data_IF_487994076415
#
_entry.id   IF_487994076415
#
_cell.length_a   1.000
_cell.length_b   1.000
_cell.length_c   1.000
_cell.angle_alpha   90.00
_cell.angle_beta   90.00
_cell.angle_gamma   90.00
#
_symmetry.space_group_name_H-M   'P 1'
#
loop_
_entity.id
_entity.type
_entity.pdbx_description
1 polymer ?
#
# COMPACT_ATOMS: atom_id res chain seq x y z
N UNK A 1 -28.93 -21.07 -30.48
CA UNK A 1 -28.36 -19.48 -30.23
C UNK A 1 -28.05 -18.50 -29.80
N UNK A 2 -28.86 -18.40 -28.26
CA UNK A 2 -28.73 -17.82 -27.35
C UNK A 2 -27.45 -18.28 -26.08
N UNK A 3 -27.54 -19.65 -25.77
CA UNK A 3 -26.54 -19.93 -24.64
C UNK A 3 -25.09 -19.81 -25.51
N UNK A 4 -24.66 -19.89 -26.96
CA UNK A 4 -23.18 -19.15 -27.13
C UNK A 4 -23.30 -17.45 -26.85
N UNK A 5 -23.88 -16.78 -26.63
CA UNK A 5 -24.61 -15.43 -26.65
C UNK A 5 -23.92 -14.61 -25.23
N UNK A 6 -24.64 -15.75 -24.10
CA UNK A 6 -25.00 -16.20 -22.85
C UNK A 6 -23.27 -16.73 -22.36
N UNK A 7 -22.97 -17.58 -22.82
CA UNK A 7 -21.22 -18.03 -22.73
C UNK A 7 -19.71 -17.12 -23.32
N UNK A 8 -20.52 -16.30 -24.52
CA UNK A 8 -19.43 -15.52 -24.91
C UNK A 8 -19.50 -14.50 -23.66
N UNK A 9 -20.75 -13.61 -23.17
CA UNK A 9 -20.76 -13.05 -22.04
C UNK A 9 -20.19 -12.94 -20.99
N UNK A 10 -20.69 -14.39 -20.20
CA UNK A 10 -19.86 -14.89 -19.40
C UNK A 10 -18.36 -14.58 -19.00
N UNK A 11 -17.60 -15.31 -20.36
CA UNK A 11 -16.40 -15.21 -20.41
C UNK A 11 -15.74 -13.81 -20.46
N UNK A 12 -16.54 -12.71 -20.61
CA UNK A 12 -16.13 -11.40 -21.19
C UNK A 12 -16.03 -10.98 -19.69
N UNK A 13 -17.31 -11.23 -18.55
CA UNK A 13 -17.38 -10.59 -17.63
C UNK A 13 -16.09 -11.29 -16.30
N UNK A 14 -15.80 -12.64 -16.78
CA UNK A 14 -14.80 -12.93 -16.33
C UNK A 14 -13.78 -12.42 -16.56
N UNK A 15 -13.36 -12.37 -17.75
CA UNK A 15 -11.62 -11.34 -17.91
C UNK A 15 -11.92 -10.31 -17.66
N UNK A 16 -12.78 -9.50 -17.53
CA UNK A 16 -12.90 -8.18 -16.74
C UNK A 16 -12.51 -8.30 -15.38
N UNK A 17 -13.52 -8.93 -14.54
CA UNK A 17 -12.91 -9.52 -13.25
C UNK A 17 -11.57 -9.32 -12.95
N UNK A 18 -11.15 -10.00 -13.84
CA UNK A 18 -9.67 -10.64 -13.46
C UNK A 18 -8.73 -9.65 -13.74
N UNK A 19 -8.75 -8.11 -14.30
CA UNK A 19 -8.42 -7.20 -14.74
C UNK A 19 -8.43 -5.99 -13.44
N UNK A 20 -8.91 -6.36 -12.39
CA UNK A 20 -9.11 -5.17 -11.39
C UNK A 20 -8.51 -5.37 -10.41
N UNK A 21 -7.98 -6.27 -9.87
CA UNK A 21 -6.92 -6.84 -9.30
C UNK A 21 -5.58 -6.26 -9.72
N UNK A 22 -5.45 -5.79 -10.78
CA UNK A 22 -4.05 -4.91 -11.28
C UNK A 22 -3.67 -3.97 -10.79
N UNK A 23 -4.76 -3.23 -10.23
CA UNK A 23 -4.31 -1.27 -9.85
C UNK A 23 -3.76 -1.52 -8.69
N UNK A 24 -4.55 -2.72 -7.68
CA UNK A 24 -3.73 -2.83 -6.41
C UNK A 24 -1.98 -3.09 -6.13
N UNK A 25 -2.16 -2.09 -5.29
CA UNK A 25 0.32 -2.43 -4.99
C UNK A 25 0.10 -3.53 -4.19
N UNK A 26 1.30 -4.81 -4.31
CA UNK A 26 1.16 -5.82 -3.80
C UNK A 26 1.66 -5.20 -1.70
N UNK A 27 1.88 -4.40 -1.52
CA UNK A 27 2.11 -3.98 0.00
C UNK A 27 0.83 -3.05 0.74
N UNK A 28 -0.28 -2.71 -0.41
CA UNK A 28 -1.46 -2.21 -0.35
C UNK A 28 -2.16 -3.79 0.43
N UNK A 29 -2.36 -4.77 -0.27
CA UNK A 29 -2.98 -6.05 0.13
C UNK A 29 -2.67 -6.46 0.88
N UNK A 30 -0.63 -6.42 1.41
CA UNK A 30 -0.37 -7.51 2.46
C UNK A 30 -1.05 -6.62 3.99
N UNK A 31 -0.84 -4.89 3.76
CA UNK A 31 -1.04 -4.29 4.34
C UNK A 31 -2.51 -4.57 5.06
N UNK A 32 -3.82 -4.71 4.18
CA UNK A 32 -4.79 -4.95 4.38
C UNK A 32 -5.22 -6.32 5.41
N UNK A 33 -4.39 -6.67 4.69
CA UNK A 33 -4.15 -8.83 5.23
C UNK A 33 -3.90 -8.73 6.83
N UNK A 34 -2.51 -8.07 6.61
CA UNK A 34 -2.03 -7.84 8.27
C UNK A 34 -3.14 -7.47 9.20
N UNK A 35 -3.82 -5.90 8.98
CA UNK A 35 -4.66 -5.31 9.27
C UNK A 35 -6.05 -5.94 10.06
N UNK A 36 -6.41 -7.09 9.01
CA UNK A 36 -7.27 -8.24 9.20
C UNK A 36 -7.36 -8.85 10.33
N UNK A 37 -5.96 -9.32 11.06
CA UNK A 37 -5.32 -9.87 12.24
C UNK A 37 -5.11 -8.82 13.59
N UNK A 38 -5.62 -7.86 12.92
CA UNK A 38 -5.38 -6.64 14.69
C UNK A 38 -6.61 -6.96 15.36
N UNK A 39 -6.55 -6.96 16.75
CA UNK A 39 -7.96 -6.47 17.38
C UNK A 39 -8.51 -5.16 17.40
N UNK A 40 -9.83 -5.18 17.43
CA UNK A 40 -10.81 -4.32 16.97
C UNK A 40 -10.45 -2.71 17.27
N UNK A 41 -9.25 -2.57 18.71
CA UNK A 41 -9.03 -1.24 19.29
C UNK A 41 -7.87 -0.54 18.56
N UNK A 42 -7.26 -1.39 17.54
CA UNK A 42 -6.09 -1.45 16.29
C UNK A 42 -5.87 -1.17 15.05
N UNK A 43 -7.23 -1.99 14.94
CA UNK A 43 -7.78 -1.40 13.45
C UNK A 43 -7.69 -0.26 13.29
N UNK A 44 -7.81 -0.10 11.91
CA UNK A 44 -7.93 1.87 11.00
C UNK A 44 -9.53 1.70 11.57
N UNK A 45 -10.07 2.61 12.33
CA UNK A 45 -11.69 3.34 12.43
C UNK A 45 -11.59 4.16 11.34
N UNK A 46 -10.86 4.68 10.11
CA UNK A 46 -11.05 5.12 9.21
C UNK A 46 -12.19 5.05 8.00
N UNK A 47 -11.62 3.65 8.28
CA UNK A 47 -12.84 2.62 7.00
C UNK A 47 -13.87 2.24 7.26
N UNK A 48 -14.13 2.04 8.36
CA UNK A 48 -15.42 1.69 9.68
C UNK A 48 -16.59 2.40 9.19
N UNK A 49 -16.75 3.50 8.87
CA UNK A 49 -17.92 4.24 8.54
C UNK A 49 -18.22 4.18 6.91
N UNK A 50 -19.02 3.50 6.94
CA UNK A 50 -19.88 3.37 5.59
C UNK A 50 -19.57 4.58 4.77
N UNK A 51 -20.03 5.75 5.18
CA UNK A 51 -20.29 6.93 4.34
C UNK A 51 -18.63 7.49 4.15
N UNK A 52 -17.68 7.62 4.60
CA UNK A 52 -16.18 7.39 5.07
C UNK A 52 -15.63 6.56 3.47
N UNK A 53 -15.86 5.37 3.49
CA UNK A 53 -15.64 4.65 2.16
C UNK A 53 -15.76 4.58 1.43
N UNK A 54 -17.35 5.00 1.20
CA UNK A 54 -17.93 5.08 -0.08
C UNK A 54 -17.71 6.61 -0.52
N UNK A 55 -17.24 7.90 0.14
CA UNK A 55 -16.28 8.86 -0.83
C UNK A 55 -15.46 8.19 -1.21
N UNK A 56 -14.05 7.91 -0.37
CA UNK A 56 -13.03 7.44 -0.79
C UNK A 56 -12.81 6.78 -1.83
N UNK A 57 -13.99 5.69 -2.28
CA UNK A 57 -14.22 4.80 -3.13
C UNK A 57 -14.67 5.68 -4.72
N UNK A 58 -15.33 6.67 -4.45
CA UNK A 58 -15.66 7.45 -5.36
C UNK A 58 -14.44 8.25 -5.57
N UNK A 59 -13.41 8.64 -5.24
CA UNK A 59 -12.35 9.54 -5.81
C UNK A 59 -11.10 8.58 -6.05
N UNK A 60 -11.14 7.34 -5.34
CA UNK A 60 -9.97 6.79 -5.81
C UNK A 60 -9.55 6.48 -6.84
N UNK A 61 -10.07 6.82 -8.03
CA UNK A 61 -9.73 6.47 -9.78
C UNK A 61 -8.63 7.51 -10.22
N UNK A 62 -7.84 7.00 -10.41
CA UNK A 62 -6.82 8.37 -11.00
C UNK A 62 -7.60 8.98 -11.62
N UNK A 63 -7.00 10.44 -11.22
CA UNK A 63 -7.19 12.04 -12.14
C UNK A 63 -6.46 12.05 -13.89
N UNK A 64 -6.58 12.60 -14.31
CA UNK A 64 -5.85 12.78 -15.46
C UNK A 64 -4.34 13.29 -15.15
N UNK A 65 -3.65 12.21 -16.09
CA UNK A 65 -2.41 12.25 -15.93
C UNK A 65 -1.54 11.54 -14.32
N UNK A 66 -2.41 10.97 -13.50
CA UNK A 66 -2.09 10.11 -12.59
C UNK A 66 -1.93 8.58 -12.99
N UNK A 67 -0.79 7.85 -12.53
CA UNK A 67 -0.79 6.63 -12.96
C UNK A 67 -0.94 5.52 -11.54
N UNK A 68 -1.26 4.86 -11.77
CA UNK A 68 -0.68 3.47 -10.96
C UNK A 68 0.26 3.32 -9.94
N UNK A 69 0.61 3.50 -9.09
CA UNK A 69 2.29 3.38 -8.29
C UNK A 69 2.26 1.15 -8.81
N UNK A 70 3.77 1.79 -9.46
CA UNK A 70 3.72 -0.03 -9.25
C UNK A 70 4.86 -0.46 -8.93
N UNK A 71 6.08 0.35 -8.40
CA UNK A 71 7.13 0.41 -8.09
C UNK A 71 7.49 1.18 -6.96
N UNK A 72 7.63 1.39 -5.70
CA UNK A 72 7.17 2.35 -4.80
C UNK A 72 9.29 2.51 -4.88
N UNK A 73 9.26 3.84 -5.30
CA UNK A 73 10.56 4.36 -4.98
C UNK A 73 11.12 4.15 -3.61
N UNK A 74 10.44 4.78 -2.31
CA UNK A 74 10.93 4.40 -0.97
C UNK A 74 11.01 3.25 -0.64
N UNK A 75 10.82 1.85 -1.22
CA UNK A 75 11.37 0.81 -0.94
C UNK A 75 12.78 0.55 -1.31
N UNK A 76 13.37 1.64 -2.56
CA UNK A 76 14.34 1.31 -2.67
C UNK A 76 16.09 2.17 -1.81
N UNK A 77 15.06 2.87 -0.90
CA UNK A 77 16.19 3.34 -0.04
C UNK A 77 16.68 2.47 1.36
N UNK A 78 17.60 2.49 1.12
CA UNK A 78 18.42 1.69 2.47
C UNK A 78 18.26 1.67 3.84
N UNK A 79 18.12 0.95 4.44
CA UNK A 79 18.01 1.31 6.18
C UNK A 79 19.07 2.34 6.58
N UNK A 80 20.44 1.77 5.93
CA UNK A 80 21.20 2.70 6.07
C UNK A 80 21.21 4.62 5.93
N UNK A 81 20.85 4.50 4.96
CA UNK A 81 20.24 6.07 4.31
C UNK A 81 19.62 6.71 5.00
N UNK A 82 18.29 5.91 5.74
CA UNK A 82 17.45 6.48 6.08
C UNK A 82 17.55 6.76 7.52
N UNK A 83 18.83 6.07 7.98
CA UNK A 83 19.29 6.24 9.02
C UNK A 83 20.41 7.51 9.47
N UNK A 84 21.19 7.63 8.15
CA UNK A 84 21.79 8.91 7.97
C UNK A 84 20.79 9.94 8.33
N UNK A 85 19.83 10.28 7.01
CA UNK A 85 19.01 10.90 7.00
C UNK A 85 18.59 11.76 8.76
N UNK A 86 17.71 10.75 9.08
CA UNK A 86 17.26 10.69 10.31
C UNK A 86 18.53 11.44 11.51
N UNK A 87 19.89 10.81 11.50
CA UNK A 87 20.80 11.41 12.26
C UNK A 87 21.45 12.75 12.22
N UNK A 88 21.43 12.83 10.78
CA UNK A 88 21.99 14.33 10.50
C UNK A 88 20.52 15.64 11.09
N UNK A 89 19.40 15.05 10.59
CA UNK A 89 18.14 16.03 10.85
C UNK A 89 18.27 15.94 12.38
N UNK A 90 18.94 15.40 13.09
CA UNK A 90 18.81 15.50 14.90
C UNK A 90 17.90 14.77 15.51
N UNK A 91 17.23 13.78 14.56
CA UNK A 91 15.78 12.60 14.85
C UNK A 91 16.31 11.53 15.79
N UNK A 92 17.88 11.53 14.74
CA UNK A 92 18.47 9.71 15.95
C UNK A 92 19.89 10.31 16.71
N UNK A 93 20.43 10.11 17.83
CA UNK A 93 21.24 10.44 18.54
C UNK A 93 22.63 9.56 17.82
N UNK A 94 23.41 10.57 17.29
CA UNK A 94 24.89 9.95 16.59
C UNK A 94 25.43 9.03 17.85
N UNK A 95 25.65 7.72 17.37
CA UNK A 95 26.41 6.66 18.18
C UNK A 95 28.29 7.40 18.67
N UNK A 96 27.90 7.83 19.45
CA UNK A 96 29.19 8.26 20.17
C UNK A 96 29.99 6.99 20.17
N UNK A 97 31.29 6.62 19.56
CA UNK A 97 31.73 5.44 20.04
C UNK A 97 33.28 5.43 20.80
N UNK A 98 32.53 5.83 22.73
CA UNK A 98 33.69 5.87 23.12
C UNK A 98 35.19 5.41 22.93
N UNK A 99 36.06 6.55 22.69
CA UNK A 99 37.23 5.81 22.96
C UNK A 99 37.80 5.47 23.87
N UNK A 100 37.69 3.89 23.87
CA UNK A 100 38.65 3.27 25.34
C UNK A 100 40.14 3.95 24.93
N UNK A 101 40.58 4.70 25.56
CA UNK A 101 41.57 4.89 25.87
C UNK A 101 42.66 4.05 27.02
N UNK A 102 43.09 2.69 26.82
CA UNK A 102 43.30 1.78 27.41
C UNK A 102 45.04 2.61 27.79
N UNK A 103 45.85 3.58 28.80
CA UNK A 103 46.70 3.54 29.04
C UNK A 103 47.40 2.11 29.70
#
# INVERSE_FOLDING_TARGET
RWLIKLLVLLQTVLLAVGGLSRYAHPAVLENDAQEALLPDYLRNPFYRTPRVANALARFSWFGPGEEPVRERHAEKISRADIYSVLTHAGFVPRRFHGFNHHS
#
